data_IF_148402135655
#
_entry.id   IF_148402135655
#
_cell.length_a   1.000
_cell.length_b   1.000
_cell.length_c   1.000
_cell.angle_alpha   90.00
_cell.angle_beta   90.00
_cell.angle_gamma   90.00
#
_symmetry.space_group_name_H-M   'P 1'
#
loop_
_entity.id
_entity.type
_entity.pdbx_description
1 polymer ?
#
# COMPACT_ATOMS: atom_id res chain seq x y z
N UNK A 1 8.85 -8.31 -16.17
CA UNK A 1 9.17 -7.54 -15.01
C UNK A 1 8.86 -5.65 -15.09
N UNK A 2 9.27 -5.61 -16.68
CA UNK A 2 8.48 -4.11 -17.31
C UNK A 2 7.22 -3.87 -16.61
N UNK A 3 6.40 -4.99 -17.37
CA UNK A 3 4.68 -4.82 -17.04
C UNK A 3 4.42 -4.61 -15.57
N UNK A 4 4.65 -5.76 -14.94
CA UNK A 4 4.80 -5.43 -13.44
C UNK A 4 5.35 -4.49 -12.71
N UNK A 5 6.58 -3.72 -13.47
CA UNK A 5 6.45 -2.53 -13.14
C UNK A 5 6.01 -1.17 -12.91
N UNK A 6 5.75 -1.49 -14.35
CA UNK A 6 4.56 -0.14 -14.63
C UNK A 6 3.33 -0.70 -13.55
N UNK A 7 2.88 -1.84 -13.26
CA UNK A 7 1.68 -1.99 -12.86
C UNK A 7 1.87 -1.43 -11.21
N UNK A 8 2.86 -2.03 -10.64
CA UNK A 8 2.91 -1.68 -9.50
C UNK A 8 3.12 0.23 -8.92
N UNK A 9 3.82 1.34 -10.02
CA UNK A 9 3.99 2.48 -10.45
C UNK A 9 1.91 2.70 -10.55
N UNK A 10 1.40 2.86 -11.09
CA UNK A 10 -0.42 2.92 -11.78
C UNK A 10 -0.75 2.36 -9.92
N UNK A 11 -0.67 1.07 -9.49
CA UNK A 11 -1.36 0.56 -8.27
C UNK A 11 -0.70 1.82 -7.15
N UNK A 12 0.74 2.37 -7.35
CA UNK A 12 1.35 3.24 -5.72
C UNK A 12 0.65 4.39 -6.34
N UNK A 13 0.18 5.33 -7.63
CA UNK A 13 -0.42 6.56 -7.82
C UNK A 13 -1.92 6.39 -7.87
N UNK A 14 -2.28 5.51 -7.88
CA UNK A 14 -3.90 5.50 -7.49
C UNK A 14 -3.77 5.26 -5.85
N UNK A 15 -2.98 4.37 -5.36
CA UNK A 15 -3.49 4.08 -3.97
C UNK A 15 -2.87 5.59 -3.11
N UNK A 16 -2.53 6.37 -3.55
CA UNK A 16 -1.61 7.74 -3.08
C UNK A 16 -2.68 8.49 -3.11
N UNK A 17 -3.46 8.60 -4.65
CA UNK A 17 -4.56 9.51 -4.92
C UNK A 17 -6.00 9.57 -3.73
N UNK A 18 -5.94 7.94 -3.91
CA UNK A 18 -7.38 7.73 -2.89
C UNK A 18 -6.77 7.97 -1.60
N UNK A 19 -5.61 7.75 -1.43
CA UNK A 19 -5.07 8.53 0.09
C UNK A 19 -5.40 9.23 0.46
N UNK A 20 -4.99 10.31 -0.51
CA UNK A 20 -5.10 11.83 -0.48
C UNK A 20 -6.42 12.31 -0.54
N UNK A 21 -7.58 11.69 -0.65
CA UNK A 21 -9.01 11.70 -0.82
C UNK A 21 -9.46 11.67 0.16
N UNK A 22 -8.46 10.51 1.25
CA UNK A 22 -9.73 10.71 2.90
C UNK A 22 -9.43 11.94 3.58
N UNK A 23 -8.50 12.64 2.87
CA UNK A 23 -8.59 13.68 3.96
C UNK A 23 -9.47 14.58 3.71
N UNK A 24 -10.28 15.10 2.49
CA UNK A 24 -10.66 15.93 1.94
C UNK A 24 -11.91 16.17 2.43
N UNK A 25 -12.62 15.10 3.62
CA UNK A 25 -14.01 14.74 3.82
C UNK A 25 -15.05 14.54 2.82
N UNK A 26 -14.42 14.19 1.16
CA UNK A 26 -15.52 13.58 0.22
C UNK A 26 -16.25 12.48 0.94
N UNK A 27 -16.70 12.43 0.24
CA UNK A 27 -17.44 10.79 0.58
C UNK A 27 -17.12 9.84 -0.33
N UNK A 28 -16.40 8.89 0.39
CA UNK A 28 -15.35 7.88 -0.42
C UNK A 28 -16.19 6.70 -0.34
N UNK A 29 -17.50 6.67 0.58
CA UNK A 29 -18.37 5.16 0.07
C UNK A 29 -18.01 4.96 -1.91
N UNK A 30 -18.32 5.64 -2.69
CA UNK A 30 -18.35 5.01 -4.19
C UNK A 30 -16.57 4.30 -4.54
N UNK A 31 -15.99 4.21 -3.49
CA UNK A 31 -14.61 3.70 -4.02
C UNK A 31 -14.42 2.69 -3.08
N UNK A 32 -15.61 2.12 -2.17
CA UNK A 32 -15.06 0.65 -1.61
C UNK A 32 -15.17 -0.51 -2.22
N UNK A 33 -15.36 -0.23 -3.06
CA UNK A 33 -15.31 -1.29 -4.15
C UNK A 33 -13.41 -1.55 -5.16
N UNK A 34 -13.37 -0.60 -4.71
CA UNK A 34 -11.43 -0.37 -4.87
C UNK A 34 -10.77 -1.18 -4.06
N UNK A 35 -11.37 -1.04 -2.41
CA UNK A 35 -10.26 -1.89 -1.31
C UNK A 35 -9.99 -3.10 -2.07
N UNK A 36 -10.60 -4.15 -1.91
CA UNK A 36 -10.60 -5.25 -2.80
C UNK A 36 -9.09 -5.70 -3.98
N UNK A 37 -9.84 -4.86 -4.97
CA UNK A 37 -9.02 -5.18 -6.29
C UNK A 37 -7.46 -4.36 -5.63
N UNK A 38 -7.16 -3.42 -5.04
CA UNK A 38 -6.13 -2.78 -4.77
C UNK A 38 -5.46 -3.35 -3.84
N UNK A 39 -6.08 -3.99 -2.59
CA UNK A 39 -5.27 -5.60 -2.18
C UNK A 39 -5.29 -6.19 -2.50
N UNK A 40 -5.40 -7.37 -3.26
CA UNK A 40 -5.43 -8.36 -4.54
C UNK A 40 -4.19 -8.00 -5.28
N UNK A 41 -4.41 -6.44 -6.15
CA UNK A 41 -3.13 -6.31 -6.75
C UNK A 41 -1.81 -5.80 -6.09
N UNK A 42 -1.97 -5.80 -5.29
CA UNK A 42 -0.61 -6.10 -4.01
C UNK A 42 0.03 -7.23 -4.18
N UNK A 43 -0.49 -8.87 -4.05
CA UNK A 43 -0.17 -9.72 -4.50
C UNK A 43 0.44 -10.24 -5.39
N UNK A 44 -0.12 -9.57 -6.76
CA UNK A 44 0.26 -9.48 -8.00
C UNK A 44 2.04 -8.82 -8.20
N UNK A 45 2.05 -7.85 -7.56
CA UNK A 45 3.29 -7.28 -7.48
C UNK A 45 4.55 -7.98 -6.63
N UNK A 46 4.09 -8.10 -5.18
CA UNK A 46 4.72 -8.40 -4.36
C UNK A 46 5.63 -9.86 -4.36
N UNK A 47 4.34 -11.51 -4.82
CA UNK A 47 5.03 -12.34 -5.33
C UNK A 47 6.32 -12.46 -5.59
N UNK A 48 6.12 -11.29 -7.44
CA UNK A 48 7.20 -11.97 -8.56
C UNK A 48 8.37 -10.87 -7.51
N UNK A 49 8.33 -9.82 -6.65
CA UNK A 49 9.13 -9.01 -6.08
C UNK A 49 10.29 -9.84 -5.09
N UNK A 50 9.02 -10.94 -4.18
CA UNK A 50 9.85 -11.41 -3.28
C UNK A 50 10.46 -12.51 -3.71
N UNK A 51 10.31 -13.04 -5.26
CA UNK A 51 11.26 -13.87 -6.14
C UNK A 51 12.46 -13.31 -6.69
N UNK A 52 12.39 -12.13 -7.13
CA UNK A 52 13.28 -11.03 -7.76
C UNK A 52 14.12 -10.47 -6.56
N UNK A 53 13.70 -10.44 -5.09
CA UNK A 53 14.49 -10.34 -4.20
C UNK A 53 15.46 -11.39 -4.08
N UNK A 54 15.06 -12.79 -3.85
CA UNK A 54 16.02 -13.45 -3.43
C UNK A 54 17.10 -14.06 -4.49
N UNK A 55 17.15 -13.70 -5.74
CA UNK A 55 18.05 -13.90 -6.76
C UNK A 55 18.97 -12.57 -6.97
N UNK A 56 18.39 -11.90 -5.63
CA UNK A 56 19.86 -11.04 -5.56
C UNK A 56 20.70 -10.94 -4.40
N UNK A 57 20.35 -11.74 -3.82
CA UNK A 57 21.36 -12.73 -2.62
C UNK A 57 22.66 -13.44 -3.22
N UNK A 58 23.24 -13.15 -3.19
CA UNK A 58 24.12 -14.30 -3.41
C UNK A 58 24.79 -14.44 -2.14
N UNK A 59 24.92 -15.66 -0.88
CA UNK A 59 25.02 -16.18 -0.36
C UNK A 59 25.62 -16.02 1.51
N UNK A 60 26.51 -14.37 0.68
CA UNK A 60 27.41 -14.12 1.64
C UNK A 60 27.09 -12.27 1.97
N UNK A 61 25.68 -11.86 1.84
CA UNK A 61 25.06 -10.94 2.15
C UNK A 61 24.06 -10.68 2.95
N UNK A 62 24.31 -10.82 4.08
CA UNK A 62 23.37 -10.77 5.10
C UNK A 62 22.15 -10.07 4.90
N UNK A 63 22.24 -8.68 4.30
CA UNK A 63 21.24 -7.37 4.50
C UNK A 63 20.82 -6.98 3.07
N UNK A 64 19.20 -7.97 3.09
CA UNK A 64 19.02 -7.92 1.46
C UNK A 64 18.39 -6.23 0.87
N UNK A 65 18.09 -5.83 1.87
CA UNK A 65 17.90 -4.43 1.60
C UNK A 65 18.77 -3.58 1.78
N UNK A 66 19.75 -3.61 2.14
CA UNK A 66 21.29 -2.67 1.59
C UNK A 66 21.23 -3.24 0.01
N UNK A 67 21.53 -3.95 0.01
CA UNK A 67 21.77 -4.90 -1.49
C UNK A 67 20.67 -4.06 -2.40
N UNK A 68 19.78 -4.71 -2.55
CA UNK A 68 18.31 -3.96 -3.49
C UNK A 68 18.25 -2.82 -3.44
N UNK A 69 18.79 -2.00 -2.74
CA UNK A 69 18.44 -0.57 -2.52
C UNK A 69 20.40 0.24 -2.58
N UNK A 70 21.45 -0.69 -3.02
CA UNK A 70 22.61 -0.24 -3.21
C UNK A 70 22.71 0.65 -4.81
N UNK A 71 22.10 0.31 -5.52
CA UNK A 71 22.01 0.49 -7.14
C UNK A 71 20.90 1.69 -6.85
N UNK A 72 20.04 2.14 -5.88
CA UNK A 72 19.38 3.04 -6.07
C UNK A 72 20.24 4.04 -5.46
N UNK A 73 19.23 5.80 -5.55
CA UNK A 73 19.71 6.77 -5.26
C UNK A 73 19.65 7.05 -3.76
N UNK A 74 21.03 7.81 -2.45
CA UNK A 74 20.93 7.24 -1.27
C UNK A 74 19.88 7.73 -0.60
N UNK A 75 18.80 8.83 -1.58
CA UNK A 75 17.48 9.15 -0.69
C UNK A 75 16.01 8.07 -0.73
N UNK A 76 16.51 7.38 -1.70
CA UNK A 76 15.27 6.19 -1.93
C UNK A 76 15.05 5.24 -0.96
N UNK A 77 16.17 4.57 -0.37
CA UNK A 77 16.03 4.25 1.01
C UNK A 77 15.30 4.53 2.29
N UNK A 78 15.77 5.94 2.26
CA UNK A 78 14.86 7.25 3.06
C UNK A 78 13.84 7.28 2.72
N UNK A 79 13.06 7.52 2.04
CA UNK A 79 11.64 7.39 1.44
C UNK A 79 11.27 6.23 1.51
N UNK A 80 11.32 4.73 1.44
CA UNK A 80 10.68 3.72 1.98
C UNK A 80 10.64 3.58 3.80
N UNK A 81 11.80 4.26 4.16
CA UNK A 81 11.76 4.16 5.66
C UNK A 81 10.61 4.89 6.39
N UNK A 82 10.59 6.12 5.50
CA UNK A 82 9.46 6.99 5.94
C UNK A 82 7.99 6.88 5.58
N UNK A 83 7.64 5.64 4.28
CA UNK A 83 6.87 5.62 3.98
C UNK A 83 6.48 4.46 5.11
N UNK A 84 7.16 3.48 5.25
CA UNK A 84 7.16 2.37 6.45
C UNK A 84 6.52 3.29 7.65
N UNK A 85 7.25 4.54 8.26
CA UNK A 85 6.92 4.60 9.83
C UNK A 85 5.29 4.91 9.43
N UNK A 86 5.40 6.11 8.66
CA UNK A 86 3.95 6.71 8.04
C UNK A 86 2.69 5.50 8.08
N UNK A 87 3.19 4.57 7.48
CA UNK A 87 1.93 3.48 7.13
C UNK A 87 2.03 2.42 8.56
N UNK A 88 3.13 2.62 9.42
CA UNK A 88 2.54 1.84 10.68
C UNK A 88 1.68 3.17 11.49
N UNK A 89 2.22 4.31 11.90
CA UNK A 89 1.61 5.72 12.17
C UNK A 89 -0.23 5.09 12.30
N UNK A 90 -0.42 5.42 10.30
CA UNK A 90 -1.53 5.78 10.02
C UNK A 90 -2.37 4.86 10.31
N UNK A 91 -2.14 3.45 9.97
CA UNK A 91 -2.65 2.22 10.27
C UNK A 91 -3.02 2.43 12.26
N UNK A 92 -1.87 2.64 12.98
CA UNK A 92 -2.60 2.77 14.40
C UNK A 92 -3.53 3.86 15.12
N UNK A 93 -2.75 4.66 14.32
CA UNK A 93 -3.65 6.11 14.75
C UNK A 93 -5.25 5.67 13.93
N UNK A 94 -5.32 5.56 12.88
CA UNK A 94 -7.17 5.07 12.54
C UNK A 94 -7.76 4.07 13.38
N UNK A 95 -6.97 3.08 12.78
CA UNK A 95 -7.44 2.21 13.70
C UNK A 95 -8.39 2.56 15.47
N UNK A 96 -6.99 2.98 15.94
CA UNK A 96 -7.40 3.11 17.87
C UNK A 96 -7.73 4.50 17.97
N UNK A 97 -7.53 5.29 17.37
CA UNK A 97 -7.72 6.78 17.52
C UNK A 97 -9.62 7.32 16.70
N UNK A 98 -9.17 6.76 15.37
CA UNK A 98 -9.88 7.77 14.50
C UNK A 98 -11.45 6.54 14.62
N UNK A 99 -10.89 5.18 14.37
CA UNK A 99 -11.99 3.93 13.98
C UNK A 99 -12.41 3.43 15.88
N UNK A 100 -11.88 3.72 16.92
CA UNK A 100 -12.10 3.40 18.11
C UNK A 100 -12.45 1.66 18.04
N UNK A 101 -11.64 0.86 17.22
CA UNK A 101 -11.05 -0.52 17.30
C UNK A 101 -12.70 -0.96 16.71
N UNK A 102 -13.66 0.12 16.02
CA UNK A 102 -15.13 -0.55 15.25
C UNK A 102 -14.98 -0.57 13.43
N UNK A 103 -16.03 -0.76 13.07
CA UNK A 103 -16.69 -0.47 11.91
C UNK A 103 -17.55 0.42 11.24
N UNK A 104 -18.14 1.04 9.81
CA UNK A 104 -19.52 1.37 10.02
C UNK A 104 -20.08 0.21 9.64
N UNK A 105 -21.29 0.24 10.14
CA UNK A 105 -22.57 -0.65 9.61
C UNK A 105 -24.27 0.16 9.56
N UNK A 106 -24.85 -0.30 9.15
CA UNK A 106 -26.09 -0.51 8.77
C UNK A 106 -26.46 -1.83 9.27
N UNK A 107 -27.59 -0.82 9.99
CA UNK A 107 -28.13 -2.22 10.89
C UNK A 107 -29.96 -1.65 11.29
N UNK A 108 -30.95 -2.60 10.63
CA UNK A 108 -32.17 -1.82 10.91
C UNK A 108 -32.49 -0.65 10.12
N UNK A 109 -31.51 -0.29 9.29
CA UNK A 109 -31.66 1.31 8.97
C UNK A 109 -31.12 2.06 9.82
N UNK A 110 -30.23 1.78 10.50
CA UNK A 110 -29.27 2.80 11.34
C UNK A 110 -28.20 2.68 11.33
N UNK A 111 -27.45 3.97 10.91
CA UNK A 111 -26.16 3.82 11.11
C UNK A 111 -25.11 3.79 12.45
N UNK A 112 -24.38 2.57 12.57
CA UNK A 112 -23.43 2.09 13.64
C UNK A 112 -22.34 2.42 13.51
N UNK A 113 -21.45 2.80 14.52
CA UNK A 113 -20.18 1.96 14.93
C UNK A 113 -20.31 0.23 15.26
N UNK A 114 -19.51 -0.59 15.27
CA UNK A 114 -20.09 -1.67 15.81
C UNK A 114 -18.65 -2.38 15.73
N UNK A 115 -17.67 -3.27 16.68
CA UNK A 115 -16.55 -3.93 16.77
C UNK A 115 -16.87 -5.53 17.24
N UNK A 116 -16.79 -6.19 16.43
CA UNK A 116 -17.03 -7.61 16.67
C UNK A 116 -18.50 -8.07 17.12
N UNK A 117 -19.25 -7.76 16.77
CA UNK A 117 -20.82 -7.77 16.90
C UNK A 117 -21.15 -6.61 18.17
N UNK A 118 -20.56 -5.98 18.47
CA UNK A 118 -20.68 -5.32 19.43
C UNK A 118 -21.04 -3.90 19.26
N UNK A 119 -22.28 -3.17 19.58
CA UNK A 119 -22.83 -2.02 19.30
C UNK A 119 -22.22 -0.44 19.94
N UNK A 120 -20.77 0.06 19.62
CA UNK A 120 -20.37 1.08 20.11
C UNK A 120 -21.06 2.45 20.61
N UNK A 121 -21.29 2.92 18.99
CA UNK A 121 -22.25 4.13 19.20
C UNK A 121 -23.13 3.88 17.72
N UNK A 122 -24.68 5.30 17.78
CA UNK A 122 -24.96 5.68 16.78
C UNK A 122 -24.63 6.14 16.10
N UNK A 123 -23.84 6.53 14.36
CA UNK A 123 -23.61 7.39 14.08
C UNK A 123 -24.44 8.40 12.73
N UNK A 124 -23.93 9.59 12.78
CA UNK A 124 -24.51 10.51 12.13
C UNK A 124 -23.67 10.37 11.00
N UNK A 125 -24.75 11.13 9.64
CA UNK A 125 -24.60 10.83 8.47
C UNK A 125 -23.10 10.62 8.17
N UNK A 126 -22.67 12.17 8.54
CA UNK A 126 -21.18 12.51 8.47
C UNK A 126 -20.42 12.11 9.12
N UNK A 127 -20.48 11.10 10.22
CA UNK A 127 -19.72 10.67 11.19
C UNK A 127 -19.32 9.20 10.29
N UNK A 128 -20.54 8.76 9.76
CA UNK A 128 -20.54 7.15 8.90
C UNK A 128 -19.94 7.58 7.64
N UNK A 129 -19.92 8.91 7.15
CA UNK A 129 -19.37 8.54 5.43
C UNK A 129 -17.72 9.00 6.09
N UNK A 130 -17.07 9.32 7.16
CA UNK A 130 -15.77 9.88 8.18
C UNK A 130 -15.18 8.47 8.15
N UNK A 131 -16.17 7.29 8.58
CA UNK A 131 -15.74 5.96 9.18
C UNK A 131 -15.72 5.22 7.58
N UNK A 132 -16.05 5.44 6.81
CA UNK A 132 -16.22 5.09 5.26
C UNK A 132 -14.45 5.44 4.73
N UNK A 133 -14.80 6.62 5.11
CA UNK A 133 -13.34 7.29 4.38
C UNK A 133 -11.79 6.81 5.18
N UNK A 134 -12.04 6.40 6.57
CA UNK A 134 -10.85 5.41 7.25
C UNK A 134 -10.61 4.38 6.86
N UNK A 135 -11.62 3.23 6.24
CA UNK A 135 -11.29 2.02 5.98
C UNK A 135 -11.02 2.28 4.45
N UNK A 136 -10.86 2.86 3.77
CA UNK A 136 -10.20 3.14 2.54
C UNK A 136 -8.39 3.77 3.16
N UNK A 137 -8.55 4.45 3.83
CA UNK A 137 -6.87 5.40 4.48
C UNK A 137 -6.24 4.01 4.73
N UNK A 138 -6.75 3.34 5.65
CA UNK A 138 -6.04 1.82 6.43
C UNK A 138 -5.36 1.05 5.02
N UNK A 139 -6.31 0.99 4.24
CA UNK A 139 -6.25 -0.26 3.25
C UNK A 139 -4.74 0.92 1.97
N UNK A 140 -5.22 2.01 1.92
CA UNK A 140 -4.19 3.23 0.87
C UNK A 140 -3.21 3.25 1.46
N UNK A 141 -3.18 3.15 2.60
CA UNK A 141 -2.16 3.60 3.31
C UNK A 141 -1.10 2.59 3.61
N UNK A 142 -1.44 0.94 3.10
CA UNK A 142 -0.42 -0.30 3.36
C UNK A 142 -0.29 -0.86 1.89
N UNK A 143 -1.39 -0.58 0.99
CA UNK A 143 -0.86 -0.29 -0.77
C UNK A 143 0.22 0.43 -1.27
N UNK A 144 0.45 1.74 -0.83
CA UNK A 144 0.93 2.76 -1.29
C UNK A 144 2.78 2.39 -0.49
N UNK A 145 2.83 1.96 0.44
CA UNK A 145 3.85 1.53 0.84
C UNK A 145 4.23 -0.05 0.15
N UNK A 146 3.67 -1.17 -0.28
CA UNK A 146 3.91 -2.57 -1.02
C UNK A 146 4.22 -1.86 -2.13
N UNK A 147 3.76 -1.26 -2.80
CA UNK A 147 3.41 -0.75 -4.36
C UNK A 147 5.06 -0.13 -4.86
N UNK A 148 5.09 0.60 -3.75
CA UNK A 148 6.74 1.31 -3.63
C UNK A 148 7.38 0.65 -3.93
N UNK A 149 7.31 -0.30 -2.72
CA UNK A 149 8.95 -1.26 -2.86
C UNK A 149 8.78 -2.38 -3.87
N UNK A 150 7.96 -2.32 -4.30
CA UNK A 150 7.27 -3.60 -5.65
C UNK A 150 8.03 -2.44 -6.79
N UNK A 151 7.29 -1.67 -6.88
CA UNK A 151 7.45 -0.59 -8.26
C UNK A 151 9.93 -0.41 -8.41
N UNK A 152 10.21 -0.33 -6.89
CA UNK A 152 11.47 -0.01 -6.85
C UNK A 152 12.06 -1.50 -7.47
N UNK A 153 12.27 -2.65 -7.03
CA UNK A 153 12.83 -3.80 -7.22
C UNK A 153 12.30 -4.35 -8.66
N UNK A 154 11.22 -4.12 -8.75
CA UNK A 154 10.75 -4.63 -10.48
C UNK A 154 11.53 -4.05 -11.47
N UNK A 155 11.39 -2.44 -11.23
CA UNK A 155 12.40 -1.39 -12.11
C UNK A 155 13.81 -1.81 -12.35
N UNK A 156 14.75 -1.96 -11.25
CA UNK A 156 15.97 -2.51 -10.73
C UNK A 156 16.03 -3.66 -11.48
N UNK A 157 15.26 -4.58 -11.74
CA UNK A 157 15.17 -6.03 -12.09
C UNK A 157 15.29 -5.81 -13.91
N UNK A 158 14.06 -4.82 -13.98
CA UNK A 158 14.20 -4.96 -15.07
C UNK A 158 15.08 -4.11 -15.98
N UNK A 159 15.86 -3.16 -15.25
CA UNK A 159 16.73 -2.11 -15.65
C UNK A 159 18.17 -3.44 -15.67
N UNK A 160 18.61 -4.19 -14.88
CA UNK A 160 19.57 -5.21 -14.64
C UNK A 160 19.73 -6.64 -16.18
N UNK A 161 18.08 -6.63 -16.54
CA UNK A 161 18.03 -7.58 -17.57
C UNK A 161 17.83 -6.82 -18.55
N UNK A 162 18.07 -5.80 -19.04
CA UNK A 162 18.41 -4.62 -20.73
C UNK A 162 19.47 -5.11 -20.38
N UNK A 163 20.62 -4.26 -19.47
CA UNK A 163 22.38 -3.77 -19.44
C UNK A 163 22.62 -5.53 -19.79
N UNK A 164 22.59 -6.71 -19.04
CA UNK A 164 22.97 -8.18 -19.14
C UNK A 164 22.97 -8.44 -20.69
N UNK A 165 21.30 -8.23 -21.33
CA UNK A 165 21.17 -8.63 -22.61
C UNK A 165 22.31 -7.69 -24.08
N UNK A 166 22.48 -6.39 -23.47
CA UNK A 166 23.43 -5.60 -24.27
C UNK A 166 24.65 -5.66 -24.37
N UNK A 167 25.04 -6.53 -23.80
CA UNK A 167 26.40 -6.85 -23.38
C UNK A 167 26.77 -8.18 -23.84
N UNK A 168 25.77 -8.71 -24.41
CA UNK A 168 25.61 -10.44 -24.38
C UNK A 168 25.79 -10.38 -26.45
N UNK A 169 25.28 -9.01 -26.70
CA UNK A 169 24.85 -9.16 -28.09
C UNK A 169 26.06 -8.30 -28.77
N UNK A 170 27.34 -7.95 -28.01
CA UNK A 170 28.49 -7.01 -28.15
C UNK A 170 29.40 -7.76 -28.53
#
# INVERSE_FOLDING_TARGET
MKLLALFAVVGLIVSALLHLVTFTGVDCSGFSALIFPLGAGVFVVWIPTVFASKNLQSDKQKDFWKVALARFPKWLPKVLGVLAAYMIFNFIFTIVVLKHGGGPRIVNGEKILQSHGQFIKKLTDEEYVAQKGYDLRIVTGHTMMFYCAAALVLSARARQAKSRKLKAEN
#
